data_IF_632140632609
#
_entry.id   IF_632140632609
#
_cell.length_a   1.000
_cell.length_b   1.000
_cell.length_c   1.000
_cell.angle_alpha   90.00
_cell.angle_beta   90.00
_cell.angle_gamma   90.00
#
_symmetry.space_group_name_H-M   'P 1'
#
loop_
_entity.id
_entity.type
_entity.pdbx_description
1 polymer ?
#
# COMPACT_ATOMS: atom_id res chain seq x y z
N UNK A 1 -34.77 8.61 2.32
CA UNK A 1 -34.94 7.16 2.79
C UNK A 1 -34.39 6.16 1.80
N UNK A 2 -35.30 5.43 1.13
CA UNK A 2 -34.21 4.57 0.38
C UNK A 2 -33.41 4.39 -0.10
N UNK A 3 -32.84 5.51 -0.61
CA UNK A 3 -31.49 5.73 -1.40
C UNK A 3 -30.63 6.14 -0.53
N UNK A 4 -30.74 6.91 0.78
CA UNK A 4 -29.90 6.84 1.67
C UNK A 4 -29.05 5.89 2.62
N UNK A 5 -30.38 5.31 2.94
CA UNK A 5 -29.51 3.61 3.32
C UNK A 5 -28.80 3.07 2.33
N UNK A 6 -29.20 3.04 1.37
CA UNK A 6 -28.32 2.23 0.13
C UNK A 6 -27.29 3.16 -0.27
N UNK A 7 -26.40 4.41 0.19
CA UNK A 7 -25.68 5.02 0.32
C UNK A 7 -24.94 4.33 1.55
N UNK A 8 -25.43 4.75 2.50
CA UNK A 8 -24.67 4.36 3.86
C UNK A 8 -24.11 2.39 3.37
N UNK A 9 -25.12 1.80 3.46
CA UNK A 9 -24.94 0.36 3.03
C UNK A 9 -23.47 0.20 2.01
N UNK A 10 -24.12 0.38 1.09
CA UNK A 10 -22.46 0.63 0.19
C UNK A 10 -21.31 1.28 0.66
N UNK A 11 -21.53 2.28 0.90
CA UNK A 11 -20.02 2.85 1.58
C UNK A 11 -19.66 2.26 2.67
N UNK A 12 -19.98 1.60 3.56
CA UNK A 12 -19.77 0.75 4.71
C UNK A 12 -19.17 -0.45 3.65
N UNK A 13 -19.70 -0.99 2.76
CA UNK A 13 -19.06 -1.96 1.92
C UNK A 13 -17.84 -1.29 1.15
N UNK A 14 -17.79 -0.80 0.90
CA UNK A 14 -16.48 0.28 0.17
C UNK A 14 -15.33 0.53 1.26
N UNK A 15 -15.59 0.43 2.53
CA UNK A 15 -14.55 0.90 3.67
C UNK A 15 -14.55 2.08 4.18
N UNK A 16 -15.93 3.23 3.49
CA UNK A 16 -15.75 4.19 4.15
C UNK A 16 -16.24 4.77 5.55
N UNK A 17 -15.91 5.34 6.18
CA UNK A 17 -16.07 5.67 7.51
C UNK A 17 -17.53 6.52 7.48
N UNK A 18 -18.54 6.67 8.25
CA UNK A 18 -19.63 7.07 8.38
C UNK A 18 -19.43 7.97 9.44
N UNK A 19 -18.37 7.85 10.37
CA UNK A 19 -18.18 9.30 11.52
C UNK A 19 -16.87 9.12 11.57
N UNK A 20 -16.44 10.01 12.39
CA UNK A 20 -15.17 10.29 12.83
C UNK A 20 -14.90 11.27 13.51
N UNK A 21 -13.57 11.18 14.67
CA UNK A 21 -13.24 12.28 15.40
C UNK A 21 -12.23 13.57 14.42
N UNK A 22 -13.11 14.99 14.81
CA UNK A 22 -12.02 15.99 13.98
C UNK A 22 -11.17 16.30 15.00
N UNK A 23 -10.37 17.35 14.30
CA UNK A 23 -8.97 17.60 14.81
C UNK A 23 -9.11 18.94 16.57
N UNK A 24 -10.31 18.52 16.71
CA UNK A 24 -10.65 18.99 18.34
C UNK A 24 -11.71 18.13 19.07
N UNK A 25 -10.86 16.35 18.66
CA UNK A 25 -11.85 15.33 19.20
C UNK A 25 -13.00 15.27 19.30
N UNK A 26 -13.65 16.07 18.57
CA UNK A 26 -15.48 16.35 18.37
C UNK A 26 -16.41 15.31 17.52
N UNK A 27 -17.00 13.99 18.36
CA UNK A 27 -17.42 13.33 17.14
C UNK A 27 -18.47 13.83 15.99
N UNK A 28 -17.76 13.43 14.88
CA UNK A 28 -18.66 14.03 13.34
C UNK A 28 -19.05 13.17 12.52
N UNK A 29 -20.70 12.87 12.62
CA UNK A 29 -21.19 12.24 11.41
C UNK A 29 -21.03 12.53 9.82
N UNK A 30 -20.80 11.97 9.01
CA UNK A 30 -20.74 12.01 7.67
C UNK A 30 -21.80 12.15 7.00
N UNK A 31 -21.76 13.18 6.79
CA UNK A 31 -23.44 13.39 5.76
C UNK A 31 -23.62 12.70 4.59
N UNK A 32 -24.57 12.47 4.34
CA UNK A 32 -25.16 11.59 2.88
C UNK A 32 -24.60 12.17 1.59
N UNK A 33 -24.75 13.13 1.88
CA UNK A 33 -24.24 14.37 0.35
C UNK A 33 -22.58 13.73 0.44
N UNK A 34 -21.82 13.76 1.48
CA UNK A 34 -20.20 13.45 1.19
C UNK A 34 -20.05 12.03 0.99
N UNK A 35 -21.28 11.27 1.28
CA UNK A 35 -20.81 9.75 1.26
C UNK A 35 -21.11 9.32 -0.21
N UNK A 36 -22.36 9.77 -1.18
CA UNK A 36 -23.04 10.16 -2.36
C UNK A 36 -21.42 10.02 -3.12
N UNK A 37 -20.70 11.52 -2.49
CA UNK A 37 -19.87 12.22 -3.99
C UNK A 37 -18.22 11.25 -3.50
N UNK A 38 -18.11 10.69 -2.47
CA UNK A 38 -17.13 10.10 -2.37
C UNK A 38 -17.31 8.48 -2.97
N UNK A 39 -18.31 7.82 -2.97
CA UNK A 39 -18.89 6.81 -3.76
C UNK A 39 -18.87 7.19 -5.56
N UNK A 40 -19.41 8.40 -6.02
CA UNK A 40 -19.04 9.28 -7.14
C UNK A 40 -17.67 8.96 -7.57
N UNK A 41 -16.49 9.44 -6.85
CA UNK A 41 -15.55 9.41 -6.96
C UNK A 41 -14.65 8.40 -7.23
N UNK A 42 -15.52 6.71 -6.20
CA UNK A 42 -14.88 5.58 -6.59
C UNK A 42 -15.74 4.95 -7.96
N UNK A 43 -16.30 5.63 -8.69
CA UNK A 43 -17.01 5.29 -10.03
C UNK A 43 -18.34 4.59 -9.53
N UNK A 44 -19.19 4.69 -8.61
CA UNK A 44 -20.50 4.63 -8.69
C UNK A 44 -21.24 5.81 -9.04
N UNK A 45 -22.89 5.22 -9.62
CA UNK A 45 -23.61 6.03 -9.57
C UNK A 45 -24.65 6.21 -8.29
N UNK A 46 -24.54 7.72 -7.41
CA UNK A 46 -25.73 7.47 -5.91
C UNK A 46 -26.73 7.79 -6.49
N UNK A 47 -27.43 8.09 -7.66
CA UNK A 47 -28.12 8.41 -7.95
C UNK A 47 -29.37 7.66 -8.71
N UNK A 48 -28.52 6.40 -9.11
CA UNK A 48 -29.20 5.45 -9.63
C UNK A 48 -28.93 3.83 -8.72
N UNK A 49 -30.85 4.25 -8.03
CA UNK A 49 -30.70 3.41 -6.88
C UNK A 49 -30.52 1.59 -7.19
N UNK A 50 -31.23 1.39 -8.45
CA UNK A 50 -30.73 0.03 -8.92
C UNK A 50 -29.50 -0.72 -8.80
N UNK A 51 -28.52 0.80 -9.80
CA UNK A 51 -26.65 0.55 -9.91
C UNK A 51 -26.05 0.06 -8.11
N UNK A 52 -26.67 0.85 -7.24
CA UNK A 52 -26.07 0.50 -5.69
C UNK A 52 -26.66 -0.31 -5.33
N UNK A 53 -27.82 -0.92 -5.43
CA UNK A 53 -28.11 -2.37 -5.10
C UNK A 53 -27.86 -3.23 -5.69
N UNK A 54 -27.38 -3.22 -7.38
CA UNK A 54 -27.02 -4.47 -8.12
C UNK A 54 -25.31 -4.19 -7.34
N UNK A 55 -24.37 -3.20 -7.48
CA UNK A 55 -23.09 -2.83 -6.56
C UNK A 55 -22.71 -3.94 -5.02
N UNK A 56 -23.85 -2.84 -3.92
CA UNK A 56 -24.11 -3.94 -3.19
C UNK A 56 -24.33 -5.78 -2.83
N UNK A 57 -25.04 -5.91 -3.77
CA UNK A 57 -25.68 -7.09 -4.04
C UNK A 57 -24.12 -8.40 -4.24
N UNK A 58 -23.61 -7.29 -5.26
CA UNK A 58 -22.26 -8.15 -5.75
C UNK A 58 -20.98 -7.75 -4.79
N UNK A 59 -20.76 -6.99 -4.29
CA UNK A 59 -20.07 -6.40 -2.85
C UNK A 59 -20.31 -8.09 -1.98
N UNK A 60 -21.53 -8.02 -1.87
CA UNK A 60 -22.35 -9.23 -0.78
C UNK A 60 -22.52 -10.63 -1.14
N UNK A 61 -22.69 -10.95 -2.40
CA UNK A 61 -22.99 -11.99 -3.22
C UNK A 61 -21.52 -12.61 -4.35
N UNK A 62 -20.58 -11.87 -3.77
CA UNK A 62 -19.28 -12.23 -3.99
C UNK A 62 -18.91 -13.67 -2.94
N UNK A 63 -19.54 -13.59 -1.74
CA UNK A 63 -19.74 -14.61 -1.07
C UNK A 63 -19.98 -15.95 -1.53
N UNK A 64 -19.32 -16.99 -1.92
CA UNK A 64 -19.53 -17.74 -2.64
C UNK A 64 -18.89 -18.62 -3.60
N UNK A 65 -18.11 -17.51 -4.12
CA UNK A 65 -17.32 -17.51 -4.72
C UNK A 65 -15.94 -17.86 -4.46
N UNK A 66 -14.67 -18.65 -5.17
CA UNK A 66 -13.60 -19.11 -4.63
C UNK A 66 -12.78 -17.66 -4.86
N UNK A 67 -12.86 -16.94 -3.49
CA UNK A 67 -12.14 -15.65 -2.81
C UNK A 67 -10.71 -15.78 -2.32
N UNK A 68 -9.79 -14.92 -3.06
CA UNK A 68 -8.32 -14.52 -1.92
C UNK A 68 -7.87 -13.30 -2.33
N UNK A 69 -7.45 -12.90 -0.79
CA UNK A 69 -6.98 -11.83 -0.59
C UNK A 69 -5.99 -11.61 -2.18
N UNK A 70 -5.76 -10.11 -2.55
CA UNK A 70 -5.30 -9.98 -4.44
C UNK A 70 -3.70 -10.17 -3.77
N UNK A 71 -3.51 -8.98 -2.51
CA UNK A 71 -2.28 -9.22 -1.80
C UNK A 71 -2.23 -10.26 0.08
N UNK A 72 -1.44 -10.47 0.18
CA UNK A 72 -1.11 -10.74 1.22
C UNK A 72 0.20 -10.56 2.23
N UNK A 73 0.35 -9.54 3.49
CA UNK A 73 1.33 -9.11 4.04
C UNK A 73 1.67 -9.79 5.07
N UNK A 74 2.30 -10.81 5.52
CA UNK A 74 3.30 -11.05 6.63
C UNK A 74 4.24 -10.56 7.43
N UNK A 75 4.23 -10.10 8.29
CA UNK A 75 5.62 -9.85 9.11
C UNK A 75 6.54 -11.18 9.43
N UNK A 76 7.84 -10.74 9.55
CA UNK A 76 8.79 -11.98 10.04
C UNK A 76 8.49 -11.92 11.40
N UNK A 77 8.43 -13.35 12.00
CA UNK A 77 8.02 -14.46 12.91
C UNK A 77 6.68 -14.51 13.34
N UNK A 78 6.09 -14.02 12.12
CA UNK A 78 4.21 -14.48 12.58
C UNK A 78 4.19 -15.55 11.56
N UNK A 79 2.68 -16.25 11.68
CA UNK A 79 2.19 -17.70 10.96
C UNK A 79 2.22 -17.32 9.46
N UNK A 80 2.23 -17.78 8.52
CA UNK A 80 3.03 -17.99 7.03
C UNK A 80 1.06 -18.57 6.84
N UNK A 81 0.29 -17.71 7.02
CA UNK A 81 -1.26 -18.68 6.52
C UNK A 81 -1.75 -17.73 5.81
N UNK A 82 -3.06 -18.20 5.23
CA UNK A 82 -3.68 -17.13 4.32
C UNK A 82 -5.18 -17.70 4.28
N UNK A 83 -6.29 -16.79 5.05
CA UNK A 83 -7.84 -16.75 4.66
C UNK A 83 -8.24 -16.83 3.19
N UNK A 84 -8.83 -18.12 3.09
CA UNK A 84 -9.29 -18.39 1.60
C UNK A 84 -10.55 -18.50 1.76
N UNK A 85 -11.67 -17.74 0.80
CA UNK A 85 -12.93 -17.99 0.63
C UNK A 85 -13.35 -19.11 -0.01
N UNK A 86 -13.96 -20.32 0.25
CA UNK A 86 -14.25 -21.17 -0.35
C UNK A 86 -15.65 -21.93 -0.72
N UNK A 87 -16.10 -21.27 -1.94
CA UNK A 87 -17.58 -22.37 -1.75
C UNK A 87 -17.50 -23.12 -0.89
N UNK A 88 -18.82 -23.62 -0.45
CA UNK A 88 -19.29 -24.73 0.42
C UNK A 88 -18.95 -26.28 -0.69
N UNK A 89 -19.44 -26.18 -1.64
CA UNK A 89 -19.42 -27.18 -3.08
C UNK A 89 -18.23 -27.62 -3.14
N UNK A 90 -16.81 -26.57 -3.14
CA UNK A 90 -15.77 -26.65 -2.94
C UNK A 90 -14.91 -27.63 -2.28
N UNK A 91 -15.35 -27.74 -0.88
CA UNK A 91 -14.50 -27.76 0.26
C UNK A 91 -14.00 -29.12 0.15
N UNK A 92 -14.95 -30.68 -0.35
CA UNK A 92 -14.11 -32.21 -0.83
C UNK A 92 -12.73 -31.89 -1.86
N UNK A 93 -13.03 -30.46 -2.64
CA UNK A 93 -11.72 -30.69 -3.74
C UNK A 93 -10.72 -30.16 -2.98
N UNK A 94 -9.65 -31.56 -2.97
CA UNK A 94 -8.14 -30.22 -2.90
C UNK A 94 -7.59 -29.69 -4.14
N UNK A 95 -6.88 -29.10 -3.78
CA UNK A 95 -6.41 -27.81 -4.54
C UNK A 95 -4.75 -27.49 -4.62
N UNK A 96 -3.86 -27.41 -5.17
CA UNK A 96 -2.55 -27.41 -5.49
C UNK A 96 -2.30 -26.21 -5.37
N UNK A 97 -0.93 -26.00 -4.38
CA UNK A 97 -0.47 -24.38 -4.77
C UNK A 97 0.67 -24.72 -5.03
N UNK A 98 1.27 -23.59 -5.43
CA UNK A 98 2.71 -23.10 -5.59
C UNK A 98 3.24 -21.68 -5.16
N UNK A 99 4.13 -21.52 -4.41
CA UNK A 99 4.67 -20.39 -4.18
C UNK A 99 5.96 -20.45 -4.70
N UNK A 100 6.32 -19.35 -5.79
CA UNK A 100 7.50 -18.56 -5.96
C UNK A 100 7.97 -17.52 -4.98
N UNK A 101 9.43 -17.86 -4.72
CA UNK A 101 10.03 -16.84 -4.01
C UNK A 101 10.40 -15.29 -4.75
N UNK A 102 10.91 -14.51 -3.93
CA UNK A 102 11.56 -13.12 -4.60
C UNK A 102 13.14 -13.97 -5.31
N UNK A 103 13.56 -14.69 -4.99
CA UNK A 103 14.47 -15.22 -5.47
C UNK A 103 14.56 -16.35 -6.58
N UNK A 104 13.47 -16.73 -6.99
CA UNK A 104 13.31 -17.79 -7.70
C UNK A 104 13.01 -18.92 -7.24
N UNK A 105 13.13 -19.47 -5.74
CA UNK A 105 13.04 -20.64 -5.36
C UNK A 105 11.54 -20.82 -5.46
N UNK A 106 11.00 -22.30 -5.63
CA UNK A 106 9.96 -22.80 -5.28
C UNK A 106 9.53 -23.92 -4.40
N UNK A 107 8.07 -23.72 -3.69
CA UNK A 107 7.64 -24.59 -2.82
C UNK A 107 6.64 -24.59 -3.47
N UNK A 108 5.57 -25.91 -3.25
CA UNK A 108 4.43 -26.57 -3.30
C UNK A 108 3.99 -27.46 -2.38
N UNK A 109 2.57 -27.48 -2.31
CA UNK A 109 1.50 -28.22 -1.42
C UNK A 109 0.51 -28.76 -1.88
N UNK A 110 -0.17 -29.72 -1.12
CA UNK A 110 -1.79 -29.45 -1.22
C UNK A 110 -2.28 -29.19 -0.16
N UNK A 111 -3.55 -28.94 -0.28
CA UNK A 111 -4.95 -28.30 0.37
C UNK A 111 -5.62 -28.77 0.37
N UNK A 112 -6.99 -29.27 1.02
CA UNK A 112 -8.27 -29.96 1.39
C UNK A 112 -8.81 -28.93 1.91
N UNK A 113 -9.60 -27.87 1.57
CA UNK A 113 -10.18 -26.91 2.68
C UNK A 113 -11.35 -27.47 3.73
N UNK A 114 -11.49 -28.06 3.41
CA UNK A 114 -12.66 -29.10 4.70
C UNK A 114 -11.80 -29.59 5.93
N UNK A 115 -10.54 -29.69 6.02
CA UNK A 115 -9.67 -30.13 7.15
C UNK A 115 -8.95 -28.66 7.85
N UNK A 116 -9.47 -27.53 7.08
CA UNK A 116 -9.14 -26.47 7.55
C UNK A 116 -9.85 -25.06 7.71
N UNK A 117 -11.25 -25.50 8.08
CA UNK A 117 -12.33 -24.56 8.11
C UNK A 117 -11.99 -23.88 9.28
N UNK A 118 -11.92 -22.48 9.24
CA UNK A 118 -11.85 -21.56 10.63
C UNK A 118 -13.41 -21.14 10.78
N UNK A 119 -13.97 -20.25 9.94
CA UNK A 119 -15.52 -20.27 9.73
C UNK A 119 -16.41 -20.20 8.93
N UNK A 120 -17.60 -20.59 9.13
CA UNK A 120 -18.68 -21.12 8.52
C UNK A 120 -19.68 -19.79 8.20
N UNK A 121 -20.04 -19.87 6.74
CA UNK A 121 -20.74 -19.15 6.21
C UNK A 121 -22.16 -19.95 5.23
N UNK A 122 -23.39 -19.24 4.79
CA UNK A 122 -24.22 -19.84 4.33
C UNK A 122 -23.73 -20.42 2.84
N UNK A 123 -23.23 -20.04 2.16
CA UNK A 123 -22.62 -19.84 1.07
C UNK A 123 -21.40 -20.84 1.17
N UNK A 124 -20.10 -20.37 1.88
CA UNK A 124 -19.36 -20.62 1.80
C UNK A 124 -18.35 -21.28 3.14
N UNK A 125 -17.13 -21.22 2.89
CA UNK A 125 -16.53 -21.41 4.17
C UNK A 125 -15.39 -21.02 3.95
N UNK A 126 -14.42 -19.86 5.20
CA UNK A 126 -13.47 -19.57 5.17
C UNK A 126 -12.37 -20.69 5.75
N UNK A 127 -11.38 -21.04 4.83
CA UNK A 127 -10.28 -22.13 5.18
C UNK A 127 -9.00 -21.68 5.09
N UNK A 128 -8.06 -21.86 5.94
CA UNK A 128 -6.67 -21.55 6.00
C UNK A 128 -5.95 -22.14 5.52
N UNK A 129 -4.77 -21.69 4.27
CA UNK A 129 -3.79 -22.18 3.96
C UNK A 129 -2.61 -21.49 4.97
N UNK A 130 -1.86 -22.47 5.32
CA UNK A 130 -0.76 -22.34 5.82
C UNK A 130 0.69 -23.07 5.51
N UNK A 131 1.66 -21.87 4.94
CA UNK A 131 2.45 -22.42 3.66
C UNK A 131 3.38 -23.08 4.65
N UNK A 132 3.98 -24.49 4.80
CA UNK A 132 4.44 -24.62 5.50
C UNK A 132 5.54 -24.12 6.47
N UNK A 133 6.93 -23.61 5.32
CA UNK A 133 7.82 -23.00 6.06
C UNK A 133 8.10 -21.83 5.76
N UNK A 134 8.67 -20.93 6.99
CA UNK A 134 8.83 -20.03 6.81
C UNK A 134 9.91 -19.20 5.78
N UNK A 135 9.04 -18.30 4.57
CA UNK A 135 9.98 -17.64 4.02
C UNK A 135 10.26 -16.37 4.83
N UNK A 136 11.71 -15.91 3.99
CA UNK A 136 11.98 -14.61 4.51
C UNK A 136 11.99 -13.46 3.41
N UNK A 137 12.16 -12.21 4.23
CA UNK A 137 11.88 -10.86 3.60
C UNK A 137 11.64 -11.01 1.85
N UNK A 138 10.66 -10.15 1.61
CA UNK A 138 10.46 -9.90 0.15
C UNK A 138 8.80 -10.26 -0.82
N UNK A 139 9.14 -10.02 -1.65
CA UNK A 139 8.14 -9.84 -2.71
C UNK A 139 7.90 -11.26 -3.40
N UNK A 140 6.67 -12.29 -2.87
CA UNK A 140 6.56 -13.64 -3.26
C UNK A 140 5.44 -13.59 -4.01
N UNK A 141 5.45 -14.72 -4.94
CA UNK A 141 4.01 -14.94 -5.66
C UNK A 141 3.38 -16.27 -5.51
N UNK A 142 2.13 -16.76 -4.28
CA UNK A 142 1.19 -17.66 -4.56
C UNK A 142 0.47 -18.11 -5.52
N UNK A 143 0.50 -18.94 -5.74
CA UNK A 143 -0.81 -20.04 -7.18
C UNK A 143 -1.03 -20.69 -6.58
N UNK A 144 -2.62 -20.83 -6.61
CA UNK A 144 -3.23 -21.56 -6.13
C UNK A 144 -4.18 -22.54 -7.45
N UNK A 145 -4.50 -23.78 -7.78
CA UNK A 145 -4.77 -24.47 -9.06
C UNK A 145 -5.96 -25.69 -8.09
N UNK A 146 -6.91 -25.07 -8.82
CA UNK A 146 -7.92 -26.30 -8.26
C UNK A 146 -7.70 -27.73 -9.36
N UNK A 147 -8.86 -28.57 -9.82
CA UNK A 147 -8.96 -29.65 -10.63
C UNK A 147 -8.30 -30.01 -11.82
N UNK A 148 -8.99 -28.70 -12.70
CA UNK A 148 -8.42 -28.41 -13.96
C UNK A 148 -7.08 -27.73 -14.34
N UNK A 149 -5.99 -28.19 -13.47
CA UNK A 149 -4.53 -27.59 -13.44
C UNK A 149 -4.17 -26.24 -13.89
N UNK A 150 -5.38 -25.20 -13.71
CA UNK A 150 -5.07 -24.04 -14.36
C UNK A 150 -4.99 -23.11 -12.52
N UNK A 151 -4.56 -21.98 -12.31
CA UNK A 151 -4.21 -21.29 -11.50
C UNK A 151 -5.68 -20.49 -11.12
N UNK A 152 -6.41 -20.97 -10.42
CA UNK A 152 -7.72 -20.20 -9.79
C UNK A 152 -7.15 -18.70 -9.33
N UNK A 153 -6.22 -18.36 -8.86
CA UNK A 153 -5.81 -17.83 -8.13
C UNK A 153 -4.37 -17.25 -7.91
N UNK A 154 -3.91 -16.22 -7.89
CA UNK A 154 -2.11 -15.52 -8.50
C UNK A 154 -2.51 -14.15 -6.95
N UNK A 155 -1.53 -14.28 -6.21
CA UNK A 155 -1.65 -13.54 -4.60
C UNK A 155 -0.14 -13.46 -4.68
N UNK A 156 0.25 -11.60 -4.47
CA UNK A 156 1.64 -11.30 -4.21
C UNK A 156 1.45 -11.69 -2.43
N UNK A 157 2.33 -11.93 -2.31
CA UNK A 157 2.65 -12.37 -0.83
C UNK A 157 3.89 -11.29 -0.67
N UNK A 158 3.92 -10.46 0.66
CA UNK A 158 5.12 -9.92 0.75
C UNK A 158 5.21 -10.59 2.42
N UNK A 159 6.81 -10.66 2.56
CA UNK A 159 7.22 -10.60 4.14
C UNK A 159 7.94 -9.60 4.10
N UNK A 160 7.39 -8.88 5.21
CA UNK A 160 8.05 -7.60 5.81
C UNK A 160 8.70 -7.54 6.94
N UNK A 161 9.97 -7.07 7.15
CA UNK A 161 10.33 -7.09 8.53
C UNK A 161 9.16 -6.70 9.89
N UNK A 162 9.51 -6.70 11.01
CA UNK A 162 8.61 -6.65 11.97
C UNK A 162 8.71 -5.35 12.74
N UNK A 163 9.82 -5.00 12.40
CA UNK A 163 10.27 -3.17 12.58
C UNK A 163 10.73 -2.35 11.38
N UNK A 164 11.40 -1.30 11.20
CA UNK A 164 11.47 -0.53 10.29
C UNK A 164 13.18 -0.89 10.46
N UNK A 165 14.00 -0.63 9.51
CA UNK A 165 15.87 -0.46 9.87
C UNK A 165 16.01 0.77 11.10
N UNK A 166 16.86 -0.10 12.04
CA UNK A 166 17.21 0.80 12.90
C UNK A 166 18.93 0.75 12.42
N UNK A 167 19.44 2.05 12.62
CA UNK A 167 21.42 2.35 12.46
C UNK A 167 22.08 1.09 13.59
N UNK A 168 22.93 1.18 13.82
CA UNK A 168 23.92 0.49 15.28
C UNK A 168 24.00 1.50 15.73
N UNK A 169 24.04 3.18 15.55
CA UNK A 169 23.92 4.20 16.41
C UNK A 169 22.75 4.62 16.85
N UNK A 170 21.55 3.50 16.89
CA UNK A 170 20.60 4.24 17.43
C UNK A 170 20.20 3.98 18.79
N UNK A 171 21.14 3.86 19.66
CA UNK A 171 21.98 3.41 21.40
C UNK A 171 22.47 5.11 21.65
N UNK A 172 22.99 5.72 20.44
CA UNK A 172 23.87 7.24 21.03
C UNK A 172 23.01 8.36 20.53
N UNK A 173 23.27 9.60 21.05
CA UNK A 173 22.03 10.95 20.72
C UNK A 173 23.03 11.05 19.78
N UNK A 174 22.21 10.68 18.96
CA UNK A 174 22.40 11.31 17.12
C UNK A 174 22.28 13.43 17.20
N UNK A 175 22.81 13.46 16.22
CA UNK A 175 22.42 15.01 15.64
C UNK A 175 22.64 15.39 14.26
N UNK A 176 21.63 16.24 13.96
CA UNK A 176 21.77 16.59 12.51
C UNK A 176 21.10 18.35 12.11
N UNK A 177 21.01 18.89 11.12
CA UNK A 177 20.05 19.78 10.45
C UNK A 177 19.24 19.41 9.80
N UNK A 178 18.09 20.23 9.54
CA UNK A 178 16.93 19.78 8.62
C UNK A 178 17.11 21.71 7.65
N UNK A 179 17.05 21.72 6.63
CA UNK A 179 16.91 22.80 5.59
C UNK A 179 15.87 23.17 4.48
N UNK A 180 15.77 23.52 3.84
CA UNK A 180 15.09 23.48 2.58
C UNK A 180 16.33 23.97 1.83
N UNK A 181 17.17 23.12 0.71
CA UNK A 181 17.61 22.90 -0.36
C UNK A 181 17.94 24.29 -1.14
N UNK A 182 16.93 24.43 -1.76
CA UNK A 182 16.10 25.43 -2.46
C UNK A 182 16.87 26.88 -2.03
N UNK A 183 17.03 26.93 -0.57
CA UNK A 183 17.22 28.24 0.21
C UNK A 183 18.60 28.50 -0.02
N UNK A 184 20.00 27.23 0.03
CA UNK A 184 21.31 27.54 0.20
C UNK A 184 21.63 28.12 -1.44
N UNK A 185 22.69 28.80 -0.57
CA UNK A 185 23.52 30.04 -1.74
C UNK A 185 24.90 29.56 -1.49
N UNK A 186 25.53 29.12 -2.97
CA UNK A 186 26.89 29.27 -2.96
C UNK A 186 28.06 30.23 -3.90
N UNK A 187 28.93 30.44 -3.70
CA UNK A 187 29.55 31.18 -4.82
C UNK A 187 29.25 30.52 -6.23
N UNK A 188 28.66 29.61 -6.21
CA UNK A 188 28.86 29.01 -7.59
C UNK A 188 27.48 28.51 -8.39
N UNK A 189 26.66 28.53 -7.42
CA UNK A 189 25.49 28.04 -7.75
C UNK A 189 24.74 28.89 -8.35
N UNK A 190 23.44 28.73 -9.22
CA UNK A 190 22.85 29.25 -9.77
C UNK A 190 21.50 29.98 -9.39
N UNK A 191 21.51 30.20 -7.86
CA UNK A 191 20.82 31.16 -7.04
C UNK A 191 19.66 30.41 -7.05
N UNK A 192 19.88 28.97 -6.65
CA UNK A 192 19.18 28.20 -5.85
C UNK A 192 20.60 27.02 -5.54
N UNK A 193 20.17 26.14 -4.34
CA UNK A 193 21.07 25.53 -3.54
C UNK A 193 21.01 24.25 -4.67
N UNK A 194 22.12 23.70 -4.94
CA UNK A 194 21.90 22.27 -6.22
C UNK A 194 22.39 21.10 -5.71
N UNK A 195 22.67 19.86 -6.38
CA UNK A 195 23.33 18.44 -5.42
C UNK A 195 24.41 18.89 -5.38
N UNK A 196 25.92 19.66 -5.70
CA UNK A 196 26.88 19.81 -5.41
C UNK A 196 26.82 20.46 -4.05
N UNK A 197 26.26 21.84 -3.89
CA UNK A 197 25.51 22.20 -2.32
C UNK A 197 25.06 21.33 -1.30
N UNK A 198 24.41 20.63 -2.10
CA UNK A 198 23.81 19.09 -1.02
C UNK A 198 25.17 18.69 -0.45
N UNK A 199 25.79 17.86 -1.46
CA UNK A 199 27.07 17.46 -1.16
C UNK A 199 28.56 17.98 -0.25
N UNK A 200 28.82 19.28 -0.72
CA UNK A 200 29.32 19.96 0.22
C UNK A 200 29.24 20.38 1.51
N UNK A 201 27.60 20.71 1.60
CA UNK A 201 27.30 20.96 3.22
C UNK A 201 27.42 19.89 3.85
N UNK A 202 26.47 18.41 3.69
CA UNK A 202 26.61 17.22 4.20
C UNK A 202 28.32 16.58 4.11
N UNK A 203 29.05 16.81 3.83
CA UNK A 203 30.51 16.66 4.26
C UNK A 203 30.79 17.60 5.51
N UNK A 204 30.34 18.92 5.34
CA UNK A 204 31.17 20.25 6.13
C UNK A 204 30.51 19.51 7.40
N UNK A 205 29.11 19.42 7.62
CA UNK A 205 28.27 19.17 9.02
C UNK A 205 28.64 17.89 9.41
N UNK A 206 29.44 16.68 8.93
CA UNK A 206 29.93 15.38 8.90
C UNK A 206 31.18 15.84 9.81
N UNK A 207 32.12 16.23 8.99
CA UNK A 207 33.57 17.31 9.70
C UNK A 207 32.70 18.03 10.71
N UNK A 208 31.80 18.55 11.66
CA UNK A 208 31.50 19.03 13.12
C UNK A 208 30.89 17.87 13.72
N UNK A 209 30.65 16.50 12.91
CA UNK A 209 30.08 15.66 13.58
C UNK A 209 28.60 15.25 13.53
N UNK A 210 28.11 15.82 12.52
CA UNK A 210 26.40 15.31 11.96
C UNK A 210 26.57 14.20 11.89
N UNK A 211 25.16 13.55 12.23
CA UNK A 211 24.87 12.18 11.85
C UNK A 211 23.59 11.97 10.91
N UNK A 212 23.35 13.18 10.45
CA UNK A 212 22.01 13.34 8.95
C UNK A 212 22.12 14.87 8.77
N UNK A 213 21.65 15.30 7.37
CA UNK A 213 21.18 16.13 7.17
C UNK A 213 19.57 15.80 6.41
N UNK A 214 18.71 16.31 6.96
CA UNK A 214 17.24 16.65 6.66
C UNK A 214 16.72 17.51 5.74
N UNK A 215 16.08 17.15 4.32
CA UNK A 215 16.03 18.20 3.47
C UNK A 215 14.57 18.24 2.70
N UNK A 216 14.10 19.04 2.15
CA UNK A 216 12.44 19.14 1.98
C UNK A 216 12.46 17.90 0.75
N UNK A 217 11.57 18.05 0.56
CA UNK A 217 10.99 16.66 -0.81
C UNK A 217 11.40 17.13 -2.26
N UNK A 218 12.66 16.21 -2.82
CA UNK A 218 12.85 16.85 -4.21
C UNK A 218 11.93 15.78 -5.25
N UNK A 219 10.90 16.08 -5.07
CA UNK A 219 10.18 14.73 -5.81
C UNK A 219 10.28 16.51 -7.40
N UNK A 220 9.73 15.87 -8.33
CA UNK A 220 9.64 16.64 -9.48
C UNK A 220 8.38 17.21 -9.80
N UNK A 221 8.64 18.96 -10.10
CA UNK A 221 7.75 19.65 -10.25
C UNK A 221 7.35 19.77 -11.80
N UNK A 222 6.78 20.86 -12.24
CA UNK A 222 6.31 21.37 -13.82
C UNK A 222 7.13 22.07 -14.26
N UNK A 223 8.04 21.53 -15.06
CA UNK A 223 8.46 22.29 -16.14
C UNK A 223 8.31 24.06 -16.78
N UNK A 224 6.74 23.16 -17.44
CA UNK A 224 5.82 24.45 -17.59
C UNK A 224 5.57 25.46 -16.93
N UNK A 225 5.38 25.16 -15.55
CA UNK A 225 5.00 26.31 -14.55
C UNK A 225 6.14 26.59 -13.50
N UNK A 226 7.10 27.18 -13.91
CA UNK A 226 8.23 27.31 -12.30
C UNK A 226 7.85 27.68 -11.01
N UNK A 227 6.77 28.84 -11.51
CA UNK A 227 6.51 29.33 -10.15
C UNK A 227 5.22 28.13 -9.20
N UNK A 228 4.90 27.30 -9.61
CA UNK A 228 4.44 26.14 -9.03
C UNK A 228 5.33 25.46 -8.53
N UNK A 229 6.20 26.10 -7.24
CA UNK A 229 7.43 25.71 -6.69
C UNK A 229 7.59 25.00 -5.46
N UNK A 230 6.06 24.67 -5.07
CA UNK A 230 5.50 23.79 -3.49
C UNK A 230 6.03 22.72 -3.58
N UNK A 231 6.81 22.04 -2.48
CA UNK A 231 7.78 20.92 -2.36
C UNK A 231 6.73 19.59 -2.24
N UNK A 232 5.71 20.26 -1.66
CA UNK A 232 4.78 18.99 -1.27
C UNK A 232 2.98 19.33 -2.53
N UNK A 233 3.57 19.80 -3.53
CA UNK A 233 2.30 19.97 -4.19
C UNK A 233 2.97 18.92 -5.56
N UNK A 234 3.86 17.77 -5.40
CA UNK A 234 4.72 17.58 -7.00
C UNK A 234 3.87 16.96 -7.86
N UNK A 235 4.23 17.03 -9.28
CA UNK A 235 3.74 15.99 -10.33
C UNK A 235 3.84 14.95 -10.08
N UNK A 236 5.10 14.07 -9.61
CA UNK A 236 5.59 13.19 -9.46
C UNK A 236 6.32 13.16 -7.97
N UNK A 237 6.13 11.70 -7.56
CA UNK A 237 6.61 11.66 -6.24
C UNK A 237 7.78 10.52 -6.41
N UNK A 238 7.65 9.92 -7.78
CA UNK A 238 8.36 8.80 -8.20
C UNK A 238 10.07 9.25 -8.92
N UNK A 239 9.67 10.56 -9.48
CA UNK A 239 10.81 10.94 -10.19
C UNK A 239 11.21 12.42 -9.11
N UNK A 240 12.91 12.77 -9.68
CA UNK A 240 13.36 14.00 -8.94
C UNK A 240 13.47 14.98 -9.82
N UNK A 241 13.40 16.85 -9.33
CA UNK A 241 13.25 17.34 -9.67
C UNK A 241 14.83 17.71 -10.26
N UNK A 242 14.78 17.91 -11.62
CA UNK A 242 15.90 18.91 -12.32
C UNK A 242 16.67 20.14 -12.00
N UNK A 243 16.07 21.21 -11.32
CA UNK A 243 16.06 22.40 -11.16
C UNK A 243 17.11 22.12 -9.84
N UNK A 244 17.32 20.75 -8.93
CA UNK A 244 18.81 20.86 -8.12
C UNK A 244 19.57 20.24 -9.09
N UNK A 245 19.94 20.18 -10.69
CA UNK A 245 20.96 19.53 -11.42
C UNK A 245 21.82 20.72 -11.24
N UNK A 246 23.17 20.62 -10.58
CA UNK A 246 24.52 21.58 -10.96
C UNK A 246 24.94 20.84 -12.50
N UNK A 247 24.34 21.88 -13.51
CA UNK A 247 25.06 21.68 -15.32
C UNK A 247 26.01 22.00 -14.96
N UNK A 248 26.88 22.85 -13.84
CA UNK A 248 28.52 23.00 -14.55
C UNK A 248 29.08 21.65 -13.73
N UNK A 249 28.89 20.50 -13.56
CA UNK A 249 28.96 19.37 -13.01
C UNK A 249 29.03 18.12 -13.77
N UNK A 250 28.00 18.25 -15.29
CA UNK A 250 27.50 17.57 -15.86
C UNK A 250 28.68 17.52 -16.71
N UNK A 251 29.23 16.30 -17.43
CA UNK A 251 30.80 16.00 -18.00
C UNK A 251 30.76 16.65 -19.15
N UNK A 252 29.48 16.21 -20.29
CA UNK A 252 29.03 16.55 -21.50
C UNK A 252 29.52 18.12 -22.10
#
# INVERSE_FOLDING_TARGET
MKNEKLIRDLAALCGVADSYRDYRDQPTAVTVASLAAILKARGYDPDDEAALHEASEEKRNAAGRFRAPPVVVWREGESQSICLDIPRAALPETFNWKLQTEQGAQFSGEFLPQEHVVSEHDNYAVCELTIGERHAQGYHRLSIFGAADEARRRIRIIVAPSTAYASEADNEREWGVFLQLYCLRSARNWGIGDFTDLGNLARSLAGAGADFLGINPLHSLYPSNPEHASPYSPASRACINYLYIDVEAVPE
#
